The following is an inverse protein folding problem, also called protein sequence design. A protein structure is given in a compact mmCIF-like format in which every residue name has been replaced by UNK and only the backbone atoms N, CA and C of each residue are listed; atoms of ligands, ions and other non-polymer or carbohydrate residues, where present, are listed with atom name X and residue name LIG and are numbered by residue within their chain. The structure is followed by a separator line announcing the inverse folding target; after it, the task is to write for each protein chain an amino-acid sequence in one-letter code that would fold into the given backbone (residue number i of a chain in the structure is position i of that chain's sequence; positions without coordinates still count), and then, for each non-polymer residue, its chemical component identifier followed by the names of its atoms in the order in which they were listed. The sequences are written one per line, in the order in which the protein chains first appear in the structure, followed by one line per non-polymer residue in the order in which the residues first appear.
data_IF_892197973306
#
_entry.id   IF_892197973306
#
_cell.length_a   1.000
_cell.length_b   1.000
_cell.length_c   1.000
_cell.angle_alpha   90.00
_cell.angle_beta   90.00
_cell.angle_gamma   90.00
#
_symmetry.space_group_name_H-M   'P 1'
#
loop_
_entity.id
_entity.type
_entity.pdbx_description
1 polymer ?
#
# COMPACT_ATOMS: atom_id res chain seq x y z
N UNK A 1 10.96 1.85 12.90
CA UNK A 1 10.42 0.49 12.64
C UNK A 1 9.00 0.86 13.43
N UNK A 2 7.98 0.00 13.18
CA UNK A 2 6.14 0.35 13.23
C UNK A 2 6.01 -0.36 14.75
N UNK A 3 6.58 -1.47 14.53
CA UNK A 3 6.72 -2.94 15.61
C UNK A 3 8.31 -3.21 16.23
N UNK A 4 8.43 -2.82 17.33
CA UNK A 4 9.61 -2.46 17.88
C UNK A 4 9.63 -3.88 19.03
N UNK A 5 9.23 -4.20 19.46
CA UNK A 5 8.85 -5.32 20.67
C UNK A 5 8.11 -6.46 20.30
N UNK A 6 9.10 -7.62 20.05
CA UNK A 6 8.38 -9.18 19.25
C UNK A 6 8.27 -9.83 20.39
N UNK A 7 6.82 -10.56 20.50
CA UNK A 7 6.12 -11.72 21.03
C UNK A 7 6.83 -12.81 20.45
N UNK A 8 7.19 -13.53 21.03
CA UNK A 8 7.52 -15.27 20.29
C UNK A 8 6.86 -16.31 21.09
N UNK A 9 5.94 -17.31 21.00
CA UNK A 9 5.63 -18.15 21.68
C UNK A 9 6.21 -19.42 22.18
N UNK A 10 6.54 -19.57 23.28
CA UNK A 10 7.22 -20.94 23.93
C UNK A 10 7.39 -22.08 22.71
N UNK A 11 8.19 -22.67 22.91
CA UNK A 11 8.02 -23.79 22.28
C UNK A 11 6.99 -24.74 22.31
N UNK A 12 7.13 -24.97 23.46
CA UNK A 12 5.42 -26.06 24.15
C UNK A 12 4.42 -25.62 22.87
N UNK A 13 3.99 -24.14 23.20
CA UNK A 13 2.78 -23.33 22.53
C UNK A 13 2.56 -23.74 21.17
N UNK A 14 3.79 -23.66 20.36
CA UNK A 14 4.07 -23.86 19.22
C UNK A 14 3.94 -25.40 18.84
N UNK A 15 4.30 -26.11 19.86
CA UNK A 15 4.43 -27.59 19.08
C UNK A 15 3.02 -28.08 19.15
N UNK A 16 1.99 -27.15 20.09
CA UNK A 16 0.90 -27.81 20.04
C UNK A 16 -0.30 -27.08 19.05
N UNK A 17 0.07 -25.77 18.80
CA UNK A 17 -0.12 -25.24 17.58
C UNK A 17 0.15 -26.09 16.42
N UNK A 18 1.18 -26.70 16.07
CA UNK A 18 1.45 -27.46 14.91
C UNK A 18 1.00 -28.70 14.99
N UNK A 19 0.81 -29.41 15.93
CA UNK A 19 0.06 -30.94 15.66
C UNK A 19 -1.55 -30.48 15.24
N UNK A 20 -2.19 -29.61 15.93
CA UNK A 20 -3.42 -29.51 14.79
C UNK A 20 -3.60 -29.88 13.35
N UNK A 21 -4.12 -30.83 12.96
CA UNK A 21 -4.10 -31.12 11.38
C UNK A 21 -5.43 -30.12 10.69
N UNK A 22 -5.00 -29.34 9.93
CA UNK A 22 -6.49 -28.55 9.34
C UNK A 22 -7.27 -29.28 8.40
N UNK A 23 -8.52 -28.93 8.43
CA UNK A 23 -9.56 -29.39 7.63
C UNK A 23 -9.43 -28.11 6.51
N UNK A 24 -8.80 -28.48 5.82
CA UNK A 24 -9.07 -27.44 4.95
C UNK A 24 -10.35 -27.02 4.22
N UNK A 25 -11.39 -28.35 3.80
CA UNK A 25 -12.99 -28.36 2.91
C UNK A 25 -12.46 -29.04 1.99
N UNK A 26 -13.54 -28.71 0.86
CA UNK A 26 -13.56 -28.62 -0.63
C UNK A 26 -12.85 -29.59 -0.98
N UNK A 27 -12.78 -30.99 -0.81
CA UNK A 27 -12.48 -32.07 -1.18
C UNK A 27 -10.57 -32.23 -1.84
N UNK A 28 -9.84 -31.11 -0.50
CA UNK A 28 -8.42 -31.08 -1.10
C UNK A 28 -8.70 -29.53 -1.68
N UNK A 29 -9.55 -28.49 -2.06
CA UNK A 29 -9.50 -27.35 -3.02
C UNK A 29 -8.97 -26.34 -2.37
N UNK A 30 -9.39 -26.65 -0.72
CA UNK A 30 -8.58 -25.42 -0.23
C UNK A 30 -6.92 -25.44 0.82
N UNK A 31 -6.34 -26.51 0.63
CA UNK A 31 -5.39 -27.06 0.58
C UNK A 31 -4.77 -26.05 -0.54
N UNK A 32 -4.85 -27.06 -1.75
CA UNK A 32 -4.16 -26.36 -2.40
C UNK A 32 -3.93 -24.92 -3.09
N UNK A 33 -4.83 -24.27 -2.60
CA UNK A 33 -5.63 -23.06 -2.71
C UNK A 33 -4.35 -22.44 -1.46
N UNK A 34 -4.18 -22.96 -0.05
CA UNK A 34 -3.38 -22.32 0.48
C UNK A 34 -1.90 -22.28 0.48
N UNK A 35 -1.54 -23.25 -0.13
CA UNK A 35 -0.03 -23.29 -0.34
C UNK A 35 0.35 -22.75 -1.68
N UNK A 36 -0.66 -22.57 -2.68
CA UNK A 36 -0.39 -21.41 -3.67
C UNK A 36 -0.32 -20.15 -3.38
N UNK A 37 -1.29 -19.48 -2.31
CA UNK A 37 -1.59 -17.79 -2.62
C UNK A 37 -0.96 -17.42 -0.97
N UNK A 38 -1.35 -18.73 0.31
CA UNK A 38 -0.80 -17.56 1.67
C UNK A 38 0.88 -18.42 2.48
N UNK A 39 0.75 -19.38 1.61
CA UNK A 39 2.05 -20.18 2.50
C UNK A 39 3.59 -19.13 1.49
N UNK A 40 4.50 -18.95 2.92
CA UNK A 40 5.34 -18.32 1.96
C UNK A 40 6.34 -19.46 2.06
N UNK A 41 7.51 -18.99 1.20
CA UNK A 41 8.84 -19.53 1.28
C UNK A 41 9.46 -18.76 2.49
N UNK A 42 10.69 -20.20 2.65
CA UNK A 42 10.97 -19.63 4.28
C UNK A 42 12.41 -19.45 3.61
N UNK A 43 13.39 -19.54 4.32
CA UNK A 43 14.93 -18.77 4.13
C UNK A 43 15.68 -20.55 3.88
N UNK A 44 15.06 -21.51 3.92
CA UNK A 44 15.77 -22.56 4.08
C UNK A 44 15.26 -22.95 2.75
N UNK A 45 15.26 -22.31 1.70
CA UNK A 45 14.32 -22.97 0.74
C UNK A 45 13.10 -23.83 0.78
N UNK A 46 12.38 -23.99 1.76
CA UNK A 46 11.07 -24.59 1.84
C UNK A 46 10.01 -23.51 2.27
N UNK A 47 9.04 -24.43 1.84
CA UNK A 47 7.68 -23.43 2.25
C UNK A 47 6.89 -23.86 3.76
N UNK A 48 6.53 -22.57 3.98
CA UNK A 48 5.45 -22.50 5.40
C UNK A 48 4.44 -23.80 5.37
N UNK A 49 4.20 -25.10 6.17
CA UNK A 49 2.70 -26.18 6.45
C UNK A 49 1.93 -24.88 7.62
N UNK A 50 1.06 -24.81 7.33
CA UNK A 50 -0.33 -24.61 8.01
C UNK A 50 0.31 -23.97 9.40
N UNK A 51 0.25 -24.65 9.95
CA UNK A 51 0.55 -24.46 11.69
C UNK A 51 2.06 -23.42 11.63
N UNK A 52 2.96 -23.68 11.13
CA UNK A 52 4.01 -22.39 10.61
C UNK A 52 3.08 -21.21 10.12
N UNK A 53 2.57 -20.79 9.49
CA UNK A 53 1.50 -19.52 8.96
C UNK A 53 0.74 -19.16 10.36
N UNK A 54 0.23 -19.58 10.71
CA UNK A 54 -0.43 -19.83 12.04
C UNK A 54 0.63 -19.10 13.27
N UNK A 55 1.44 -19.62 13.69
CA UNK A 55 2.63 -19.40 14.64
C UNK A 55 2.83 -18.38 14.27
N UNK A 56 3.12 -17.61 13.10
CA UNK A 56 3.68 -16.46 12.21
C UNK A 56 2.79 -15.20 12.65
N UNK A 57 1.37 -15.57 12.18
CA UNK A 57 0.41 -14.53 11.85
C UNK A 57 0.14 -14.07 13.31
N UNK A 58 -0.11 -14.92 14.41
CA UNK A 58 -0.36 -15.01 16.28
C UNK A 58 0.79 -14.12 16.65
N UNK A 59 1.86 -14.78 15.91
CA UNK A 59 3.36 -13.65 16.84
C UNK A 59 3.00 -12.44 16.33
N UNK A 60 2.97 -12.13 14.78
CA UNK A 60 2.74 -10.51 14.67
C UNK A 60 2.00 -10.11 15.51
N UNK A 61 0.19 -10.53 15.41
CA UNK A 61 -0.54 -9.99 16.03
C UNK A 61 -0.19 -9.58 17.91
N UNK A 62 0.24 -10.13 18.13
CA UNK A 62 0.47 -10.09 19.50
C UNK A 62 1.67 -9.35 19.60
N UNK A 63 2.73 -9.17 18.52
CA UNK A 63 4.01 -8.39 18.88
C UNK A 63 2.94 -6.82 18.37
N UNK A 64 2.26 -6.55 17.93
CA UNK A 64 1.72 -5.27 17.53
C UNK A 64 1.04 -4.42 19.20
N UNK A 65 0.47 -5.82 19.59
CA UNK A 65 -0.19 -5.42 21.10
C UNK A 65 1.05 -5.44 22.38
N UNK A 66 2.08 -6.19 21.98
CA UNK A 66 3.36 -6.03 22.81
C UNK A 66 4.20 -4.61 22.83
N UNK A 67 4.58 -3.80 21.75
CA UNK A 67 4.43 -2.95 21.14
C UNK A 67 3.83 -1.83 21.49
N UNK A 68 2.42 -1.96 21.63
CA UNK A 68 1.35 -0.57 21.85
C UNK A 68 1.69 -0.70 23.47
N UNK A 69 1.73 -1.84 24.17
CA UNK A 69 1.80 -1.66 25.42
C UNK A 69 3.15 -1.21 26.14
N UNK A 70 3.92 -1.69 25.36
CA UNK A 70 5.33 -1.18 26.27
C UNK A 70 5.87 -0.09 25.77
N UNK A 71 5.60 0.64 24.97
CA UNK A 71 5.48 2.11 24.10
C UNK A 71 4.94 2.80 25.07
N UNK A 72 3.67 2.46 25.65
CA UNK A 72 2.76 3.46 26.13
C UNK A 72 3.16 3.46 27.79
N UNK A 73 4.05 2.38 28.25
CA UNK A 73 4.22 2.57 29.70
C UNK A 73 3.14 1.43 30.39
N UNK A 74 2.64 1.04 29.79
CA UNK A 74 1.26 -0.43 29.92
C UNK A 74 1.95 -1.36 30.44
N UNK A 75 1.60 -1.83 31.80
CA UNK A 75 2.20 -3.08 32.08
C UNK A 75 1.86 -4.93 31.24
N UNK A 76 3.05 -5.25 30.85
CA UNK A 76 3.29 -6.46 30.23
C UNK A 76 3.18 -7.93 31.08
N UNK A 77 2.31 -9.01 31.10
CA UNK A 77 2.71 -10.27 31.74
C UNK A 77 3.03 -10.92 30.59
N UNK A 78 4.20 -11.79 30.83
CA UNK A 78 4.17 -12.68 29.45
C UNK A 78 3.27 -13.72 30.15
N UNK A 79 2.75 -14.69 30.95
CA UNK A 79 2.49 -15.63 31.12
C UNK A 79 1.16 -15.45 30.87
N UNK A 80 0.17 -14.62 30.89
CA UNK A 80 -0.71 -13.61 30.25
C UNK A 80 -0.81 -14.15 29.05
N UNK A 81 -0.52 -13.16 28.53
CA UNK A 81 0.13 -13.27 27.03
C UNK A 81 0.33 -14.64 26.44
N UNK A 82 1.16 -15.49 27.09
CA UNK A 82 1.24 -16.93 26.30
C UNK A 82 0.55 -17.83 26.30
N UNK A 83 -0.65 -17.85 27.64
CA UNK A 83 -1.81 -18.41 27.28
C UNK A 83 -2.68 -17.62 26.31
N UNK A 84 -2.81 -16.45 26.31
CA UNK A 84 -4.03 -16.04 25.12
C UNK A 84 -3.28 -15.97 23.56
N UNK A 85 -1.80 -16.06 23.93
CA UNK A 85 -1.80 -16.53 21.90
C UNK A 85 -2.02 -18.21 21.80
N UNK A 86 -1.67 -18.60 22.84
CA UNK A 86 -1.93 -20.28 22.09
C UNK A 86 -3.77 -20.40 21.67
N UNK A 87 -4.50 -19.80 22.83
CA UNK A 87 -6.02 -20.27 22.75
C UNK A 87 -6.10 -19.38 21.39
N UNK A 88 -5.52 -18.46 20.87
CA UNK A 88 -6.04 -17.42 20.28
C UNK A 88 -5.57 -18.12 18.68
N UNK A 89 -4.22 -18.92 18.74
CA UNK A 89 -3.72 -19.51 18.21
C UNK A 89 -4.21 -21.37 17.50
N UNK A 90 -4.91 -21.94 18.42
CA UNK A 90 -5.71 -23.20 18.50
C UNK A 90 -6.81 -22.95 17.68
N UNK A 91 -7.45 -21.39 17.51
CA UNK A 91 -9.08 -21.01 17.09
C UNK A 91 -8.59 -21.16 15.51
N UNK A 92 -7.55 -20.04 15.18
CA UNK A 92 -7.04 -20.30 14.07
C UNK A 92 -6.52 -21.52 13.12
N UNK A 93 -5.62 -22.23 13.85
CA UNK A 93 -5.32 -23.47 13.61
C UNK A 93 -6.50 -24.39 13.15
N UNK A 94 -7.91 -24.40 13.90
CA UNK A 94 -8.33 -25.37 13.76
C UNK A 94 -9.85 -24.38 12.55
N UNK A 95 -9.30 -23.26 11.70
CA UNK A 95 -9.80 -22.49 11.22
C UNK A 95 -11.58 -22.38 11.58
N UNK A 96 -11.44 -21.94 12.94
CA UNK A 96 -12.69 -21.70 13.66
C UNK A 96 -12.86 -20.02 13.15
N UNK A 97 -11.62 -19.27 12.74
CA UNK A 97 -11.77 -17.91 12.68
C UNK A 97 -10.66 -17.64 11.55
N UNK A 98 -10.33 -16.88 10.29
CA UNK A 98 -9.72 -16.71 9.33
C UNK A 98 -9.67 -15.02 9.36
N UNK A 99 -8.39 -14.79 9.76
CA UNK A 99 -8.05 -13.17 9.41
C UNK A 99 -8.20 -13.13 7.69
N UNK A 100 -8.54 -11.45 7.18
CA UNK A 100 -8.34 -11.18 5.38
C UNK A 100 -7.28 -12.74 4.63
N UNK A 101 -6.93 -12.89 3.33
CA UNK A 101 -6.11 -12.97 2.72
C UNK A 101 -4.62 -12.78 3.54
N UNK A 102 -5.08 -11.25 2.94
CA UNK A 102 -3.57 -10.19 3.09
C UNK A 102 -2.91 -10.20 4.57
N UNK A 103 -4.01 -10.68 5.73
CA UNK A 103 -3.45 -11.26 6.91
C UNK A 103 -2.72 -12.33 7.09
N UNK A 104 -3.14 -13.54 6.72
CA UNK A 104 -2.56 -15.09 6.28
C UNK A 104 -1.37 -14.53 5.25
N UNK A 105 -1.31 -13.97 4.52
CA UNK A 105 -0.26 -13.23 4.25
C UNK A 105 0.82 -13.20 4.81
N UNK A 106 0.92 -11.43 4.93
CA UNK A 106 1.21 -10.52 5.63
C UNK A 106 1.79 -10.60 6.89
N UNK A 107 0.78 -10.77 8.04
CA UNK A 107 1.00 -10.51 9.21
C UNK A 107 2.36 -11.71 10.00
N UNK A 108 2.95 -10.49 10.91
CA UNK A 108 3.81 -11.32 11.28
C UNK A 108 5.46 -11.47 10.14
N UNK A 109 4.95 -10.59 9.28
CA UNK A 109 7.01 -10.40 8.56
C UNK A 109 7.49 -9.36 8.80
N UNK A 110 8.29 -9.19 8.10
CA UNK A 110 9.24 -7.84 8.09
C UNK A 110 8.69 -7.02 7.16
N UNK A 111 7.45 -7.53 6.35
CA UNK A 111 6.51 -6.53 5.22
C UNK A 111 5.76 -5.44 6.32
N UNK A 112 5.45 -6.25 7.15
CA UNK A 112 4.12 -5.46 7.89
C UNK A 112 5.41 -4.06 8.74
N UNK A 113 6.32 -4.46 9.49
CA UNK A 113 7.33 -3.51 10.18
C UNK A 113 7.62 -2.85 8.91
N UNK A 114 7.86 -2.89 7.64
CA UNK A 114 8.33 -1.72 7.03
C UNK A 114 7.32 -0.83 6.57
N UNK A 115 5.98 -1.66 5.92
CA UNK A 115 5.22 -0.55 5.17
C UNK A 115 3.81 -0.26 6.41
N UNK A 116 3.78 -0.81 7.45
CA UNK A 116 3.01 -0.61 8.51
C UNK A 116 1.96 -0.87 8.34
N UNK A 117 0.37 -0.40 8.40
CA UNK A 117 -0.89 -0.76 8.08
C UNK A 117 -1.22 -1.08 6.90
N UNK A 118 -0.84 -0.24 6.04
CA UNK A 118 -1.21 -0.57 4.83
C UNK A 118 -0.67 -2.05 4.44
N UNK A 119 0.04 -2.97 4.91
CA UNK A 119 0.41 -4.33 4.65
C UNK A 119 -0.98 -5.30 4.95
N UNK A 120 -1.75 -4.19 6.34
CA UNK A 120 -2.93 -5.25 6.64
C UNK A 120 -4.06 -4.95 6.37
N UNK A 121 -4.58 -3.71 5.66
CA UNK A 121 -5.51 -3.23 5.42
C UNK A 121 -5.32 -3.39 3.93
N UNK A 122 -6.78 -3.95 3.77
CA UNK A 122 -6.85 -4.55 1.81
C UNK A 122 -7.65 -3.53 1.21
N UNK A 123 -8.39 -2.34 1.62
CA UNK A 123 -9.51 -2.02 1.26
C UNK A 123 -9.00 -0.35 2.12
N UNK A 124 -9.62 0.85 1.34
CA UNK A 124 -9.60 1.93 1.83
C UNK A 124 -10.67 2.88 1.30
N UNK A 125 -10.95 4.32 1.87
CA UNK A 125 -11.59 4.82 0.82
C UNK A 125 -11.04 6.66 1.13
N UNK A 126 -10.94 7.57 0.25
CA UNK A 126 -10.76 8.95 0.26
C UNK A 126 -11.43 9.63 -0.38
N UNK A 127 -11.93 10.70 0.44
CA UNK A 127 -12.32 12.09 -0.18
C UNK A 127 -11.67 13.22 -1.21
N UNK A 128 -12.51 13.20 -2.41
CA UNK A 128 -11.66 14.45 -3.43
C UNK A 128 -11.94 15.36 -3.03
N UNK A 129 -12.76 16.05 -1.92
CA UNK A 129 -12.30 17.25 -1.95
C UNK A 129 -10.76 18.14 -1.93
N UNK A 130 -9.82 17.53 -1.18
CA UNK A 130 -8.23 17.68 -1.99
C UNK A 130 -8.18 16.95 -3.21
N UNK A 131 -8.69 17.10 -4.50
CA UNK A 131 -8.47 16.07 -5.76
C UNK A 131 -6.87 15.68 -5.62
N UNK A 132 -5.58 16.62 -5.39
CA UNK A 132 -4.69 15.92 -5.79
C UNK A 132 -3.77 15.04 -4.54
N UNK A 133 -4.63 15.47 -3.40
CA UNK A 133 -3.81 14.46 -1.83
C UNK A 133 -4.93 13.14 -1.98
N UNK A 134 -6.35 13.49 -2.79
CA UNK A 134 -6.63 12.17 -2.85
C UNK A 134 -5.87 11.37 -4.07
N UNK A 135 -5.56 11.40 -5.27
CA UNK A 135 -4.80 11.05 -6.08
C UNK A 135 -3.54 10.26 -5.97
N UNK A 136 -2.81 11.26 -5.29
CA UNK A 136 -1.94 10.61 -4.77
C UNK A 136 -2.01 9.82 -3.75
N UNK A 137 -2.32 9.43 -2.76
CA UNK A 137 -2.69 8.66 -1.62
C UNK A 137 -3.76 7.40 -2.16
N UNK A 138 -4.29 7.57 -2.92
CA UNK A 138 -4.92 6.29 -4.25
C UNK A 138 -3.88 6.00 -5.00
N UNK A 139 -3.13 6.23 -5.47
CA UNK A 139 -1.83 5.60 -6.27
C UNK A 139 -0.93 5.23 -5.35
N UNK A 140 -0.52 5.72 -3.80
CA UNK A 140 0.11 4.59 -2.91
C UNK A 140 -0.40 3.82 -2.53
N UNK A 141 -1.39 3.84 -2.09
CA UNK A 141 -2.39 2.88 -1.50
C UNK A 141 -2.78 1.49 -2.70
N UNK A 142 -3.28 1.79 -3.97
CA UNK A 142 -2.90 0.66 -4.73
C UNK A 142 -1.84 -0.40 -5.23
N UNK A 143 -0.34 1.04 -5.17
CA UNK A 143 0.74 0.16 -4.86
C UNK A 143 0.93 -0.25 -3.97
N UNK A 144 0.62 -0.62 -3.15
CA UNK A 144 0.55 -1.53 -1.54
C UNK A 144 -0.36 -2.70 -1.90
N UNK A 145 -1.57 -2.69 -3.13
CA UNK A 145 -2.42 -3.73 -3.20
C UNK A 145 -3.77 -3.57 -2.32
N UNK A 146 -3.88 -2.20 -2.11
CA UNK A 146 -4.83 -1.64 -0.90
C UNK A 146 -6.18 -0.87 -2.15
N UNK A 147 -7.09 -1.79 -2.40
CA UNK A 147 -8.30 -1.14 -3.40
C UNK A 147 -9.34 -0.14 -2.91
N UNK A 148 -8.86 0.87 -3.47
CA UNK A 148 -9.28 2.50 -2.64
C UNK A 148 -11.02 2.70 -3.57
N UNK A 149 -12.02 3.20 -2.60
CA UNK A 149 -13.04 3.51 -3.11
C UNK A 149 -12.92 4.85 -2.81
N UNK A 150 -13.82 6.03 -3.39
CA UNK A 150 -13.25 7.30 -3.98
C UNK A 150 -14.87 7.50 -3.88
N UNK A 151 -14.87 9.32 -3.72
CA UNK A 151 -16.21 10.32 -4.36
C UNK A 151 -15.56 10.82 -5.20
N UNK A 152 -16.83 11.72 -5.66
CA UNK A 152 -16.31 12.30 -6.92
C UNK A 152 -16.83 14.20 -6.59
N UNK A 153 -16.21 14.68 -5.42
CA UNK A 153 -16.85 15.77 -4.46
C UNK A 153 -15.72 17.03 -4.92
N UNK A 154 -14.90 17.00 -5.82
CA UNK A 154 -14.20 18.52 -5.71
C UNK A 154 -14.58 19.40 -6.94
N UNK A 155 -14.52 20.93 -6.47
CA UNK A 155 -15.08 21.74 -6.84
C UNK A 155 -14.71 22.07 -8.20
N UNK A 156 -13.60 21.81 -8.78
CA UNK A 156 -13.29 21.90 -10.20
C UNK A 156 -12.14 23.56 -9.74
N UNK A 157 -11.46 23.64 -9.27
CA UNK A 157 -10.71 25.03 -9.18
C UNK A 157 -9.61 24.49 -10.47
N UNK A 158 -9.63 24.78 -11.60
CA UNK A 158 -8.14 25.21 -11.93
C UNK A 158 -7.40 26.53 -12.21
N UNK A 159 -6.14 26.52 -12.79
CA UNK A 159 -5.43 27.31 -12.88
C UNK A 159 -5.51 27.92 -14.58
N UNK A 160 -5.94 28.80 -14.83
CA UNK A 160 -6.00 29.13 -16.23
C UNK A 160 -4.79 29.54 -16.95
N UNK A 161 -3.29 29.24 -16.04
CA UNK A 161 -2.29 29.74 -16.83
C UNK A 161 -0.95 28.93 -16.06
N UNK A 162 -0.70 27.52 -16.89
CA UNK A 162 0.39 27.53 -17.02
C UNK A 162 1.06 28.01 -17.96
N UNK A 163 2.23 28.43 -18.42
CA UNK A 163 2.77 28.55 -19.42
C UNK A 163 3.47 27.15 -19.83
N UNK A 164 2.69 26.76 -20.76
CA UNK A 164 2.91 25.07 -21.50
C UNK A 164 4.54 25.59 -22.33
N UNK A 165 4.86 26.83 -22.54
CA UNK A 165 6.23 26.63 -22.90
C UNK A 165 7.35 26.20 -22.01
N UNK A 166 6.74 26.30 -20.95
CA UNK A 166 8.15 26.27 -19.98
C UNK A 166 8.02 24.76 -19.79
N UNK A 167 8.76 23.65 -19.78
CA UNK A 167 9.20 22.61 -19.21
C UNK A 167 10.37 22.75 -18.00
N UNK A 168 9.86 21.62 -17.29
CA UNK A 168 11.18 21.18 -16.38
C UNK A 168 11.56 20.15 -16.29
N UNK A 169 12.46 19.24 -16.30
CA UNK A 169 13.05 17.93 -16.48
C UNK A 169 13.13 17.37 -15.09
N UNK A 170 12.04 16.40 -14.84
CA UNK A 170 11.98 15.70 -13.87
C UNK A 170 12.20 14.09 -13.99
N UNK A 171 13.30 13.83 -12.78
CA UNK A 171 13.75 12.45 -13.28
C UNK A 171 12.89 11.65 -12.10
N UNK A 172 11.89 10.35 -12.58
CA UNK A 172 11.35 9.50 -12.16
C UNK A 172 11.99 8.85 -11.28
N UNK A 173 11.95 8.62 -9.54
CA UNK A 173 12.95 7.77 -9.08
C UNK A 173 11.99 6.77 -8.88
N UNK A 174 12.92 5.41 -9.07
CA UNK A 174 12.97 4.00 -8.72
C UNK A 174 11.73 3.31 -8.02
N UNK A 175 10.81 3.83 -6.94
CA UNK A 175 10.75 3.81 -5.83
C UNK A 175 8.70 4.31 -6.02
N UNK A 176 7.78 3.62 -5.53
CA UNK A 176 6.44 3.47 -5.10
C UNK A 176 6.51 5.61 -5.21
N UNK A 177 6.84 5.74 -4.38
CA UNK A 177 6.69 7.49 -4.21
C UNK A 177 7.32 8.10 -5.21
N UNK A 178 8.48 7.63 -5.78
CA UNK A 178 8.68 8.60 -6.73
C UNK A 178 7.58 8.33 -7.84
N UNK A 179 7.02 7.54 -8.37
CA UNK A 179 5.68 7.75 -8.88
C UNK A 179 4.94 8.11 -8.38
N UNK A 180 4.47 8.21 -7.29
CA UNK A 180 3.59 8.82 -6.88
C UNK A 180 3.67 10.33 -6.87
N UNK A 181 4.90 10.91 -6.54
CA UNK A 181 5.49 12.40 -6.76
C UNK A 181 5.09 12.71 -8.17
N UNK A 182 5.61 12.09 -9.31
CA UNK A 182 5.37 12.27 -10.64
C UNK A 182 3.94 12.90 -11.12
N UNK A 183 3.01 12.25 -10.65
CA UNK A 183 1.62 11.91 -10.60
C UNK A 183 0.93 13.12 -9.92
N UNK A 184 1.37 13.36 -8.80
CA UNK A 184 1.43 15.02 -7.84
C UNK A 184 2.00 16.32 -8.32
N UNK A 185 3.19 15.73 -9.30
CA UNK A 185 3.46 17.32 -9.56
C UNK A 185 2.74 17.36 -11.12
N UNK A 186 2.35 16.46 -11.93
CA UNK A 186 1.42 16.76 -13.16
C UNK A 186 -0.14 17.32 -12.56
N UNK A 187 -0.50 17.25 -11.64
CA UNK A 187 -2.04 17.46 -11.22
C UNK A 187 -1.62 19.00 -10.89
N UNK A 188 -0.60 18.92 -10.03
CA UNK A 188 -0.22 20.73 -9.58
C UNK A 188 -0.01 21.44 -10.89
N UNK A 189 0.38 21.02 -11.44
CA UNK A 189 0.17 22.26 -12.91
C UNK A 189 -0.79 22.72 -13.39
N UNK A 190 -2.07 22.45 -13.14
CA UNK A 190 -3.35 22.13 -13.31
C UNK A 190 -4.13 22.86 -12.44
N UNK A 191 -4.09 22.06 -11.32
CA UNK A 191 -5.03 22.47 -9.81
C UNK A 191 -3.91 23.53 -8.82
N UNK A 192 -4.56 24.05 -8.43
CA UNK A 192 -3.93 24.96 -7.14
C UNK A 192 -3.79 23.96 -6.24
N UNK A 193 -2.73 23.93 -5.42
CA UNK A 193 -2.39 23.88 -4.34
C UNK A 193 -3.77 24.29 -3.68
N UNK A 194 -3.99 23.67 -2.41
CA UNK A 194 -4.77 24.25 -1.19
C UNK A 194 -4.46 25.12 -0.36
N UNK A 195 -4.14 26.18 -0.24
CA UNK A 195 -4.18 27.02 1.21
C UNK A 195 -3.66 26.02 2.37
N UNK A 196 -4.93 25.07 2.96
CA UNK A 196 -4.73 24.15 3.94
C UNK A 196 -3.27 23.30 3.98
N UNK A 197 -2.96 23.02 2.48
CA UNK A 197 -1.05 22.31 2.68
C UNK A 197 -0.29 21.93 4.16
N UNK A 198 -1.10 23.27 4.94
CA UNK A 198 -0.10 22.96 6.47
C UNK A 198 -0.81 21.59 7.14
N UNK A 199 -0.03 20.49 6.35
CA UNK A 199 0.38 19.23 7.22
C UNK A 199 1.76 19.34 7.77
N UNK A 200 1.82 20.16 8.71
CA UNK A 200 2.80 20.06 9.61
C UNK A 200 4.19 18.79 9.77
N UNK A 201 3.80 17.91 9.16
CA UNK A 201 4.60 16.52 9.09
C UNK A 201 5.25 16.04 7.38
N UNK A 202 4.83 16.46 6.82
CA UNK A 202 5.81 16.07 5.28
C UNK A 202 5.85 17.54 4.60
N UNK A 203 6.86 18.17 4.84
CA UNK A 203 7.37 19.92 4.25
C UNK A 203 7.30 19.37 2.61
N UNK A 204 6.02 20.42 1.52
CA UNK A 204 6.03 20.86 0.52
C UNK A 204 7.64 20.37 0.04
N UNK A 205 8.55 20.57 0.43
CA UNK A 205 9.71 20.59 -0.59
C UNK A 205 9.79 18.96 -0.72
N UNK A 206 9.30 18.25 -0.33
CA UNK A 206 9.32 16.73 -0.68
C UNK A 206 9.38 16.29 -1.80
N UNK A 207 8.23 16.96 -2.85
CA UNK A 207 7.91 16.25 -3.87
C UNK A 207 8.48 17.36 -5.04
N UNK A 208 8.14 18.85 -4.93
CA UNK A 208 8.26 19.56 -5.97
C UNK A 208 8.40 20.88 -5.22
N UNK A 209 9.97 20.87 -5.95
CA UNK A 209 10.56 22.34 -5.72
C UNK A 209 9.61 23.58 -5.82
N UNK A 210 9.57 24.60 -4.92
CA UNK A 210 9.43 26.07 -5.55
C UNK A 210 9.38 26.52 -7.12
N UNK A 211 10.53 26.42 -7.15
CA UNK A 211 11.21 27.07 -8.49
C UNK A 211 10.88 25.72 -10.04
N UNK A 212 9.82 24.41 -9.63
CA UNK A 212 9.21 23.74 -10.43
C UNK A 212 7.71 24.20 -10.35
N UNK A 213 7.07 25.06 -9.44
CA UNK A 213 5.65 25.03 -9.73
C UNK A 213 5.67 25.84 -10.64
N UNK A 214 3.81 25.78 -11.34
CA UNK A 214 3.27 25.99 -12.23
C UNK A 214 4.49 25.31 -13.57
N UNK A 215 4.87 24.91 -13.90
CA UNK A 215 5.85 24.90 -15.59
C UNK A 215 5.69 23.20 -15.58
N UNK A 216 5.71 22.56 -16.96
CA UNK A 216 4.63 21.34 -17.05
C UNK A 216 6.33 20.08 -16.90
N UNK A 217 6.46 19.25 -16.60
CA UNK A 217 7.07 18.48 -16.35
C UNK A 217 7.40 17.71 -17.58
N UNK A 218 8.82 17.55 -17.73
CA UNK A 218 9.53 16.82 -19.15
C UNK A 218 9.73 15.26 -17.92
N UNK A 219 9.47 14.76 -18.36
CA UNK A 219 9.73 13.41 -17.52
C UNK A 219 11.05 12.64 -17.92
N UNK A 220 12.00 12.43 -17.20
CA UNK A 220 12.89 11.21 -17.87
C UNK A 220 12.94 9.84 -16.41
N UNK A 221 12.50 9.16 -17.38
CA UNK A 221 12.13 7.55 -16.66
C UNK A 221 13.34 6.98 -16.13
N UNK A 222 14.96 7.47 -16.88
CA UNK A 222 15.61 6.51 -16.84
C UNK A 222 16.14 5.67 -15.63
N UNK A 223 15.82 6.21 -14.78
CA UNK A 223 16.20 5.22 -13.13
C UNK A 223 15.03 4.22 -12.98
N UNK A 224 13.87 4.52 -13.58
CA UNK A 224 12.77 3.54 -13.27
C UNK A 224 13.23 2.09 -14.00
N UNK A 225 13.22 1.00 -13.10
CA UNK A 225 13.61 -0.22 -13.25
C UNK A 225 13.09 -0.94 -14.47
N UNK A 226 13.81 -1.99 -15.38
CA UNK A 226 12.84 -2.38 -16.79
C UNK A 226 11.77 -3.59 -16.25
N UNK A 227 10.81 -3.81 -17.33
CA UNK A 227 9.78 -4.48 -17.24
C UNK A 227 11.01 -6.25 -16.92
N UNK A 228 10.02 -6.89 -16.03
CA UNK A 228 10.86 -8.29 -15.84
C UNK A 228 11.61 -7.97 -14.82
N UNK A 229 12.18 -6.86 -14.00
CA UNK A 229 12.85 -6.98 -12.91
C UNK A 229 12.21 -6.82 -11.71
N UNK A 230 12.57 -7.67 -10.11
CA UNK A 230 11.88 -8.46 -8.84
C UNK A 230 12.00 -7.24 -7.81
N UNK A 231 10.44 -7.25 -7.71
CA UNK A 231 9.67 -6.08 -6.90
C UNK A 231 9.91 -6.81 -5.51
N UNK A 232 10.84 -6.06 -4.56
CA UNK A 232 11.51 -6.60 -3.05
C UNK A 232 9.99 -6.11 -2.18
N UNK A 233 9.48 -7.22 -1.76
CA UNK A 233 8.31 -7.78 -1.07
C UNK A 233 7.07 -7.81 -0.80
N UNK A 234 6.29 -7.37 -2.21
CA UNK A 234 5.53 -7.90 -2.70
C UNK A 234 4.86 -8.93 -3.79
N UNK A 235 6.37 -9.74 -4.19
CA UNK A 235 6.59 -10.90 -4.86
C UNK A 235 6.20 -10.27 -6.24
N UNK A 236 6.62 -10.85 -7.13
CA UNK A 236 6.45 -10.60 -8.44
C UNK A 236 7.59 -9.99 -9.27
N UNK A 237 7.19 -9.03 -10.47
CA UNK A 237 8.24 -8.38 -11.51
C UNK A 237 7.36 -7.07 -11.47
N UNK A 238 8.36 -6.31 -12.09
CA UNK A 238 8.36 -5.11 -12.68
C UNK A 238 7.67 -4.77 -13.85
N UNK A 239 6.67 -3.96 -14.18
CA UNK A 239 5.86 -3.56 -15.33
C UNK A 239 6.81 -3.15 -16.39
N UNK A 240 7.95 -2.00 -15.61
CA UNK A 240 8.51 -1.08 -16.37
C UNK A 240 8.15 0.10 -16.08
N UNK A 241 8.25 1.26 -16.89
CA UNK A 241 8.11 2.73 -16.83
C UNK A 241 6.69 2.85 -17.51
N UNK A 242 6.64 1.84 -18.37
CA UNK A 242 5.84 1.97 -19.65
C UNK A 242 4.04 2.67 -19.06
N UNK A 243 3.94 1.56 -17.80
CA UNK A 243 2.32 2.16 -17.39
C UNK A 243 2.13 3.60 -17.09
N UNK A 244 3.35 3.95 -16.33
CA UNK A 244 3.55 5.88 -16.03
C UNK A 244 3.42 6.29 -16.71
N UNK A 245 4.24 6.11 -17.77
CA UNK A 245 4.44 6.59 -19.52
C UNK A 245 2.89 7.43 -19.40
N UNK A 246 2.27 5.97 -19.87
CA UNK A 246 0.61 6.13 -20.20
C UNK A 246 -0.06 6.82 -19.28
N UNK A 247 0.26 7.40 -18.23
CA UNK A 247 -0.36 7.16 -16.69
C UNK A 247 -0.34 8.95 -17.38
N UNK A 248 0.59 9.73 -17.69
CA UNK A 248 0.96 10.84 -17.62
C UNK A 248 0.16 11.67 -18.57
N UNK A 249 0.81 10.67 -19.78
CA UNK A 249 -0.35 10.98 -21.07
C UNK A 249 -1.70 10.99 -21.00
N UNK A 250 -1.92 10.48 -19.82
CA UNK A 250 -3.92 10.01 -20.22
C UNK A 250 -4.33 11.20 -19.43
N UNK A 251 -3.46 11.18 -18.39
CA UNK A 251 -3.79 12.31 -16.99
C UNK A 251 -3.82 14.20 -17.81
N UNK A 252 -2.88 14.17 -18.78
CA UNK A 252 -2.96 15.48 -19.71
C UNK A 252 -3.79 15.64 -19.97
N UNK A 253 -4.09 14.73 -21.20
CA UNK A 253 -5.63 14.31 -21.94
C UNK A 253 -6.49 15.00 -20.87
N UNK A 254 -6.60 14.06 -20.01
CA UNK A 254 -7.97 14.60 -19.23
C UNK A 254 -7.98 15.90 -18.56
N UNK A 255 -6.83 16.63 -18.06
CA UNK A 255 -6.74 17.95 -17.73
C UNK A 255 -7.14 19.00 -18.83
N UNK A 256 -6.56 18.68 -20.04
CA UNK A 256 -6.30 19.51 -21.09
C UNK A 256 -8.07 19.48 -21.30
N UNK A 257 -8.72 18.61 -21.52
CA UNK A 257 -10.58 18.51 -21.65
C UNK A 257 -11.04 19.03 -20.40
N UNK A 258 -10.89 19.10 -19.60
CA UNK A 258 -11.67 19.54 -18.45
C UNK A 258 -11.56 20.90 -18.41
N UNK A 259 -10.34 21.51 -18.72
CA UNK A 259 -9.49 22.98 -18.81
C UNK A 259 -10.60 23.18 -20.05
N UNK A 260 -10.71 23.15 -21.10
CA UNK A 260 -11.96 23.29 -22.55
C UNK A 260 -13.10 22.72 -22.23
N UNK A 261 -13.50 22.45 -21.21
CA UNK A 261 -14.96 22.54 -20.73
C UNK A 261 -15.73 21.27 -21.44
N UNK A 262 -15.29 20.27 -21.48
CA UNK A 262 -14.83 19.56 -22.43
C UNK A 262 -15.44 18.30 -21.58
N UNK A 263 -15.47 18.28 -20.35
CA UNK A 263 -15.97 17.40 -19.49
C UNK A 263 -16.12 18.25 -17.88
N UNK A 264 -17.05 17.61 -17.38
CA UNK A 264 -16.90 18.17 -15.88
C UNK A 264 -16.30 17.73 -15.00
N UNK A 265 -16.39 17.83 -13.56
CA UNK A 265 -15.67 17.73 -12.48
C UNK A 265 -15.86 15.93 -12.16
N UNK A 266 -16.74 15.61 -12.36
CA UNK A 266 -17.28 14.41 -12.14
C UNK A 266 -16.01 13.28 -12.88
N UNK A 267 -16.53 13.81 -14.43
CA UNK A 267 -15.72 12.71 -15.27
C UNK A 267 -14.76 13.06 -14.93
N UNK A 268 -14.07 14.34 -14.84
CA UNK A 268 -12.44 14.40 -14.66
C UNK A 268 -11.81 13.37 -13.12
N UNK A 269 -12.21 13.35 -12.16
CA UNK A 269 -11.97 12.94 -11.04
C UNK A 269 -11.94 11.32 -11.32
N UNK A 270 -13.24 10.78 -12.14
CA UNK A 270 -13.75 9.50 -12.45
C UNK A 270 -12.24 9.15 -13.37
N UNK A 271 -11.69 9.81 -14.35
CA UNK A 271 -11.06 9.42 -15.31
C UNK A 271 -9.39 9.02 -14.73
N UNK A 272 -8.87 10.30 -14.29
CA UNK A 272 -8.16 10.20 -13.75
C UNK A 272 -7.70 9.46 -12.62
N UNK A 273 -8.59 8.98 -11.61
CA UNK A 273 -8.58 7.54 -10.63
C UNK A 273 -8.46 6.42 -10.75
N UNK A 274 -9.51 6.27 -12.11
CA UNK A 274 -9.70 4.93 -13.14
C UNK A 274 -8.37 4.59 -13.72
N UNK A 275 -7.35 5.76 -14.17
CA UNK A 275 -5.88 5.85 -15.19
C UNK A 275 -5.08 5.55 -14.01
N UNK A 276 -5.58 6.05 -12.46
CA UNK A 276 -4.12 5.73 -11.70
C UNK A 276 -4.56 3.98 -12.06
N UNK A 277 -5.92 3.30 -11.49
CA UNK A 277 -6.37 2.27 -11.19
C UNK A 277 -5.66 1.10 -12.35
N UNK A 278 -5.64 1.49 -13.68
CA UNK A 278 -5.33 1.10 -14.62
C UNK A 278 -3.87 0.88 -14.94
N UNK A 279 -3.08 2.26 -14.21
CA UNK A 279 -1.31 2.10 -14.62
C UNK A 279 -0.65 1.22 -13.20
N UNK A 280 -1.39 0.97 -12.06
CA UNK A 280 -0.75 -0.07 -11.16
C UNK A 280 -1.61 -1.51 -11.42
#
# INVERSE_FOLDING_TARGET
MFVQHKFVLNSENIERIKAIKPEFGFNGFGEVTYYRTYSRQLENGGQEHWGDTVVRVIEGVISIRKSHMLNNYLQWDENYWQNYALDFGLYLANMRFLPPGRGLWAMGTKHVDRVGSAALNNCGAVDTTDFIAAADWTMDMLMHGVGIGFNTVWKGCTKVSSDTSLSVKFVVQDSREGWVSSLRYLLGCYIPHSKRDHSDSVSEDYYVKETMRNKMPDFDYSLVRPAGAIIKGFGGIASGPDPLIKLHERVHNIMQRYMKGKIDEVRCIADVMNSIGACV
#
